data_IF_289301734733
#
_entry.id   IF_289301734733
#
_cell.length_a   1.000
_cell.length_b   1.000
_cell.length_c   1.000
_cell.angle_alpha   90.00
_cell.angle_beta   90.00
_cell.angle_gamma   90.00
#
_symmetry.space_group_name_H-M   'P 1'
#
loop_
_entity.id
_entity.type
_entity.pdbx_description
1 polymer ?
#
# COMPACT_ATOMS: atom_id res chain seq x y z
N UNK A 1 -16.35 -43.23 10.22
CA UNK A 1 -16.42 -41.33 9.75
C UNK A 1 -17.32 -40.67 8.28
N UNK A 2 -18.51 -40.16 8.39
CA UNK A 2 -18.31 -39.83 7.19
C UNK A 2 -18.01 -39.26 6.37
N UNK A 3 -17.53 -39.17 5.01
CA UNK A 3 -16.67 -38.48 4.50
C UNK A 3 -17.36 -36.90 4.08
N UNK A 4 -17.14 -36.17 4.69
CA UNK A 4 -17.47 -34.40 4.57
C UNK A 4 -16.72 -33.86 3.11
N UNK A 5 -16.37 -34.95 2.26
CA UNK A 5 -16.37 -34.55 1.04
C UNK A 5 -17.12 -34.07 0.22
N UNK A 6 -17.15 -32.81 -0.02
CA UNK A 6 -17.47 -32.04 -1.18
C UNK A 6 -18.64 -31.06 -0.97
N UNK A 7 -18.98 -30.70 -0.44
CA UNK A 7 -19.77 -29.38 0.14
C UNK A 7 -18.64 -27.76 0.14
N UNK A 8 -17.87 -27.84 -0.83
CA UNK A 8 -17.22 -26.07 -0.67
C UNK A 8 -18.17 -25.02 -0.37
N UNK A 9 -18.65 -24.45 0.45
CA UNK A 9 -19.63 -23.09 0.46
C UNK A 9 -18.75 -21.96 -0.25
N UNK A 10 -19.13 -21.45 -1.33
CA UNK A 10 -18.07 -20.51 -2.10
C UNK A 10 -19.22 -19.59 -2.41
N UNK A 11 -19.97 -18.84 -1.48
CA UNK A 11 -20.69 -18.12 -1.89
C UNK A 11 -19.92 -16.69 -2.86
N UNK A 12 -18.70 -16.51 -3.07
CA UNK A 12 -17.72 -15.22 -3.68
C UNK A 12 -16.45 -15.94 -4.26
N UNK A 13 -15.79 -15.44 -4.08
CA UNK A 13 -14.17 -15.23 -4.44
C UNK A 13 -13.40 -16.80 -3.56
N UNK A 14 -13.43 -16.80 -2.67
CA UNK A 14 -13.06 -17.57 -1.71
C UNK A 14 -14.01 -18.89 -0.99
N UNK A 15 -13.39 -19.90 -0.96
CA UNK A 15 -13.78 -20.83 0.05
C UNK A 15 -14.03 -20.26 1.43
N UNK A 16 -15.30 -20.13 2.04
CA UNK A 16 -15.29 -20.46 3.44
C UNK A 16 -14.78 -21.10 4.44
N UNK A 17 -13.41 -21.28 4.79
CA UNK A 17 -12.27 -21.64 5.41
C UNK A 17 -11.08 -21.52 5.92
N UNK A 18 -10.33 -21.42 6.72
CA UNK A 18 -9.02 -20.72 6.54
C UNK A 18 -8.28 -21.08 5.33
N UNK A 19 -8.09 -19.77 4.83
CA UNK A 19 -7.41 -19.63 3.47
C UNK A 19 -6.15 -20.05 3.21
N UNK A 20 -6.04 -20.92 2.74
CA UNK A 20 -4.11 -21.61 2.04
C UNK A 20 -3.25 -20.20 1.17
N UNK A 21 -2.59 -20.13 0.91
CA UNK A 21 -1.43 -19.14 0.41
C UNK A 21 -2.49 -19.16 -1.47
N UNK A 22 -2.22 -20.42 -1.82
CA UNK A 22 -3.01 -20.42 -3.15
C UNK A 22 -4.55 -19.80 -3.25
N UNK A 23 -5.55 -20.41 -2.37
CA UNK A 23 -6.47 -19.40 -2.14
C UNK A 23 -6.91 -18.35 -2.23
N UNK A 24 -5.68 -17.50 -1.35
CA UNK A 24 -5.42 -16.28 -1.87
C UNK A 24 -5.30 -15.26 -2.74
N UNK A 25 -4.30 -15.88 -3.13
CA UNK A 25 -3.68 -15.63 -4.89
C UNK A 25 -4.63 -15.84 -6.03
N UNK A 26 -5.12 -16.69 -6.03
CA UNK A 26 -6.66 -17.06 -7.06
C UNK A 26 -7.40 -16.50 -6.62
N UNK A 27 -8.49 -16.03 -5.12
CA UNK A 27 -9.16 -15.36 -5.06
C UNK A 27 -8.91 -13.50 -5.23
N UNK A 28 -7.89 -13.18 -5.14
CA UNK A 28 -6.92 -12.00 -5.47
C UNK A 28 -7.28 -11.66 -7.29
N UNK A 29 -6.63 -12.54 -7.99
CA UNK A 29 -6.76 -12.89 -9.54
C UNK A 29 -8.53 -12.66 -10.11
N UNK A 30 -8.57 -13.40 -9.36
CA UNK A 30 -10.55 -13.77 -9.69
C UNK A 30 -11.36 -12.71 -9.54
N UNK A 31 -10.55 -11.72 -8.39
CA UNK A 31 -11.58 -10.59 -7.62
C UNK A 31 -11.07 -9.16 -8.67
N UNK A 32 -9.93 -9.29 -9.33
CA UNK A 32 -9.77 -8.34 -10.15
C UNK A 32 -9.69 -9.00 -11.91
N UNK A 33 -9.74 -10.22 -12.13
CA UNK A 33 -10.23 -10.02 -13.24
C UNK A 33 -11.70 -9.80 -13.58
N UNK A 34 -12.51 -10.14 -12.27
CA UNK A 34 -14.31 -10.50 -12.04
C UNK A 34 -14.66 -8.90 -12.46
N UNK A 35 -13.81 -7.97 -12.19
CA UNK A 35 -14.55 -6.81 -12.20
C UNK A 35 -12.99 -5.53 -12.21
N UNK A 36 -12.52 -5.64 -13.49
CA UNK A 36 -11.48 -4.98 -13.86
C UNK A 36 -11.48 -3.23 -14.06
N UNK A 37 -12.88 -3.14 -13.89
CA UNK A 37 -13.40 -1.35 -14.12
C UNK A 37 -13.12 -0.90 -12.33
N UNK A 38 -13.63 -1.62 -11.59
CA UNK A 38 -13.62 -1.27 -10.69
C UNK A 38 -12.07 -1.39 -9.51
N UNK A 39 -11.43 -2.17 -10.03
CA UNK A 39 -10.36 -2.36 -9.94
C UNK A 39 -8.99 -1.53 -10.34
N UNK A 40 -8.53 -1.90 -11.52
CA UNK A 40 -7.83 -1.16 -12.64
C UNK A 40 -8.21 0.22 -12.42
N UNK A 41 -9.31 0.22 -12.97
CA UNK A 41 -9.95 1.65 -13.67
C UNK A 41 -10.08 2.81 -12.09
N UNK A 42 -10.37 2.11 -10.95
CA UNK A 42 -10.18 3.27 -9.68
C UNK A 42 -8.89 2.95 -9.65
N UNK A 43 -8.18 2.06 -9.59
CA UNK A 43 -6.35 2.37 -9.60
C UNK A 43 -5.75 3.50 -10.21
N UNK A 44 -6.62 3.78 -11.59
CA UNK A 44 -5.70 4.70 -12.51
C UNK A 44 -6.06 6.21 -12.48
N UNK A 45 -7.53 6.25 -11.88
CA UNK A 45 -8.49 7.12 -11.45
C UNK A 45 -7.79 8.26 -10.25
N UNK A 46 -7.57 7.67 -9.71
CA UNK A 46 -6.86 7.32 -7.89
C UNK A 46 -5.70 8.20 -8.12
N UNK A 47 -4.75 7.28 -8.59
CA UNK A 47 -3.49 7.66 -9.42
C UNK A 47 -3.09 8.75 -10.02
N UNK A 48 -4.15 9.21 -11.20
CA UNK A 48 -4.11 10.44 -11.69
C UNK A 48 -4.59 11.62 -10.96
N UNK A 49 -5.38 11.50 -10.50
CA UNK A 49 -5.78 12.53 -9.74
C UNK A 49 -4.94 12.85 -8.10
N UNK A 50 -3.82 11.63 -7.57
CA UNK A 50 -3.09 12.36 -6.77
C UNK A 50 -1.86 12.65 -7.38
N UNK A 51 -1.44 11.99 -8.47
CA UNK A 51 0.12 12.14 -8.72
C UNK A 51 -0.23 13.21 -9.57
N UNK A 52 -0.94 13.43 -10.94
CA UNK A 52 -0.32 14.36 -11.63
C UNK A 52 -0.28 16.39 -10.95
N UNK A 53 -1.04 16.12 -9.58
CA UNK A 53 -0.71 17.59 -9.34
C UNK A 53 0.57 17.48 -8.49
N UNK A 54 0.92 16.67 -7.95
CA UNK A 54 2.44 17.02 -7.21
C UNK A 54 3.06 16.18 -8.15
N UNK A 55 3.24 15.43 -9.11
CA UNK A 55 4.10 15.49 -10.59
C UNK A 55 3.99 16.82 -11.19
N UNK A 56 3.57 17.83 -11.29
CA UNK A 56 3.52 19.08 -12.28
C UNK A 56 4.31 19.87 -11.09
N UNK A 57 3.75 20.01 -9.71
CA UNK A 57 4.13 20.91 -8.44
C UNK A 57 5.46 20.22 -8.41
N UNK A 58 6.10 19.27 -8.46
CA UNK A 58 7.59 18.74 -8.35
C UNK A 58 8.26 19.19 -9.72
N UNK A 59 7.62 19.08 -10.77
CA UNK A 59 8.37 19.38 -12.01
C UNK A 59 9.06 20.89 -11.70
N UNK A 60 7.82 21.54 -11.61
CA UNK A 60 7.88 22.88 -11.33
C UNK A 60 8.99 23.73 -10.61
N UNK A 61 9.18 22.70 -9.25
CA UNK A 61 10.20 23.23 -8.57
C UNK A 61 11.73 23.13 -9.14
N UNK A 62 11.29 21.72 -9.43
CA UNK A 62 12.91 21.14 -9.77
C UNK A 62 13.22 22.11 -10.51
N UNK A 63 12.40 22.47 -11.56
CA UNK A 63 12.89 23.36 -12.88
C UNK A 63 12.88 24.37 -12.75
N UNK A 64 13.37 25.32 -10.87
CA UNK A 64 14.14 26.30 -10.47
C UNK A 64 15.17 25.98 -10.52
N UNK A 65 15.92 24.75 -10.34
CA UNK A 65 17.25 24.60 -10.25
C UNK A 65 18.15 24.73 -10.86
N UNK A 66 18.90 26.12 -11.26
CA UNK A 66 20.03 26.46 -11.55
C UNK A 66 21.26 25.58 -11.42
N UNK A 67 21.32 24.74 -12.54
CA UNK A 67 22.97 23.97 -11.85
C UNK A 67 24.02 24.98 -12.34
N UNK A 68 24.26 25.64 -11.19
CA UNK A 68 25.70 26.69 -11.00
C UNK A 68 26.52 25.20 -10.19
N UNK A 69 27.58 24.92 -10.67
CA UNK A 69 28.38 24.49 -10.10
C UNK A 69 28.90 24.36 -8.91
N UNK A 70 28.92 25.76 -8.44
CA UNK A 70 30.06 26.61 -7.30
C UNK A 70 29.15 26.59 -6.36
N UNK A 71 27.89 26.50 -6.26
CA UNK A 71 27.26 26.62 -4.73
C UNK A 71 26.88 25.22 -3.63
N UNK A 72 27.50 25.89 -2.55
CA UNK A 72 27.25 24.30 -1.41
C UNK A 72 25.63 23.83 -1.31
N UNK A 73 24.91 24.73 -2.27
CA UNK A 73 23.25 24.74 -2.16
C UNK A 73 22.80 23.52 -3.48
N UNK A 74 23.62 22.86 -3.76
CA UNK A 74 23.43 21.93 -4.86
C UNK A 74 22.28 21.12 -4.83
N UNK A 75 21.61 21.15 -5.58
CA UNK A 75 20.36 20.11 -5.66
C UNK A 75 19.24 20.55 -4.80
N UNK A 76 18.79 21.23 -4.07
CA UNK A 76 17.48 21.70 -2.81
C UNK A 76 16.52 21.54 -3.76
N UNK A 77 16.20 22.66 -4.56
CA UNK A 77 15.09 22.31 -5.30
C UNK A 77 15.09 21.15 -6.23
N UNK A 78 16.27 20.82 -6.82
CA UNK A 78 15.74 19.50 -7.43
C UNK A 78 15.40 17.91 -6.44
N UNK A 79 16.03 18.07 -5.38
CA UNK A 79 15.61 16.93 -4.75
C UNK A 79 14.90 17.30 -4.14
N UNK A 80 13.76 18.41 -3.73
CA UNK A 80 12.53 18.72 -3.02
C UNK A 80 11.96 18.11 -4.33
N UNK A 81 11.60 18.78 -5.55
CA UNK A 81 11.05 18.97 -6.54
C UNK A 81 11.06 16.83 -7.15
N UNK A 82 11.77 16.33 -7.29
CA UNK A 82 11.95 15.23 -7.64
C UNK A 82 11.26 14.36 -6.57
N UNK A 83 11.34 14.61 -5.20
CA UNK A 83 10.53 13.51 -4.22
C UNK A 83 9.45 13.83 -4.51
N UNK A 84 8.38 15.09 -4.81
CA UNK A 84 7.31 15.19 -4.94
C UNK A 84 5.98 13.83 -5.23
N UNK A 85 6.80 13.25 -6.37
CA UNK A 85 5.90 12.52 -6.71
C UNK A 85 5.45 11.07 -6.22
N UNK A 86 6.83 11.35 -5.31
CA UNK A 86 6.40 9.74 -4.41
C UNK A 86 5.68 10.26 -3.66
N UNK A 87 5.31 11.81 -2.32
CA UNK A 87 4.01 11.75 -1.99
C UNK A 87 2.71 11.45 -2.49
N UNK A 88 2.58 11.80 -3.67
CA UNK A 88 1.13 11.98 -4.78
C UNK A 88 1.40 10.08 -4.76
N UNK A 89 2.00 9.55 -4.98
CA UNK A 89 2.18 7.82 -5.11
C UNK A 89 1.56 7.16 -3.33
N UNK A 90 2.21 8.05 -2.59
CA UNK A 90 1.60 7.33 -1.01
C UNK A 90 0.51 7.85 -1.24
N UNK A 91 -0.15 8.62 -1.95
CA UNK A 91 -1.86 9.24 -0.96
C UNK A 91 -2.73 8.23 -1.67
N UNK A 92 -1.87 8.17 -3.18
CA UNK A 92 -2.39 7.08 -4.45
C UNK A 92 -2.92 6.37 -3.89
N UNK A 93 -1.86 5.32 -3.16
CA UNK A 93 -1.63 4.09 -2.85
C UNK A 93 -2.61 3.95 -1.50
N UNK A 94 -2.72 4.67 -0.48
CA UNK A 94 -4.02 4.80 0.85
C UNK A 94 -5.36 4.82 0.38
N UNK A 95 -5.32 5.71 -0.73
CA UNK A 95 -6.83 6.11 -1.35
C UNK A 95 -7.18 4.38 -1.58
N UNK A 96 -6.69 4.08 -2.65
CA UNK A 96 -6.71 2.78 -3.44
C UNK A 96 -7.08 1.61 -2.73
N UNK A 97 -5.86 1.52 -1.48
CA UNK A 97 -5.92 0.04 -1.26
C UNK A 97 -7.38 0.54 -0.18
N UNK A 98 -7.83 1.59 0.40
CA UNK A 98 -9.19 1.32 0.78
C UNK A 98 -10.06 1.06 -0.08
N UNK A 99 -10.49 1.79 -1.61
CA UNK A 99 -11.54 1.60 -2.43
C UNK A 99 -11.22 -0.02 -2.91
N UNK A 100 -9.87 -0.35 -2.70
CA UNK A 100 -10.01 -2.19 -3.01
C UNK A 100 -10.12 -3.09 -2.13
N UNK A 101 -9.88 -2.67 -0.50
CA UNK A 101 -10.61 -3.41 0.43
C UNK A 101 -12.05 -3.26 0.80
N UNK A 102 -12.52 -2.21 0.01
CA UNK A 102 -13.86 -2.41 -0.05
C UNK A 102 -14.69 -3.22 -1.15
N UNK A 103 -14.18 -3.26 -2.53
CA UNK A 103 -14.06 -4.06 -3.34
C UNK A 103 -14.17 -5.53 -3.25
N UNK A 104 -13.06 -5.90 -2.90
CA UNK A 104 -12.79 -7.39 -1.80
C UNK A 104 -13.93 -8.08 -1.51
N UNK A 105 -14.15 -6.99 -0.24
CA UNK A 105 -15.33 -7.40 0.61
C UNK A 105 -16.60 -7.49 -0.03
N UNK A 106 -17.08 -6.42 -1.19
CA UNK A 106 -18.07 -7.28 -1.67
C UNK A 106 -18.08 -8.87 -2.46
N UNK A 107 -16.81 -8.41 -2.96
CA UNK A 107 -16.70 -10.03 -3.85
C UNK A 107 -16.35 -11.42 -3.16
N UNK A 108 -15.99 -11.07 -1.97
CA UNK A 108 -16.10 -12.15 -0.80
C UNK A 108 -17.72 -13.32 -0.52
N UNK A 109 -18.34 -12.00 -0.54
CA UNK A 109 -20.05 -12.24 -0.92
C UNK A 109 -20.77 -12.42 -2.00
N UNK A 110 -19.53 -12.23 -3.37
CA UNK A 110 -20.60 -12.85 -4.61
C UNK A 110 -20.94 -11.74 -5.58
N UNK A 111 -21.02 -10.45 -4.73
CA UNK A 111 -21.03 -9.29 -5.24
C UNK A 111 -20.29 -8.51 -6.45
N UNK A 112 -20.97 -7.94 -7.41
CA UNK A 112 -19.93 -6.91 -7.81
C UNK A 112 -20.45 -5.61 -7.82
N UNK A 113 -19.47 -4.75 -7.56
CA UNK A 113 -20.01 -3.54 -7.35
C UNK A 113 -18.74 -2.09 -8.16
N UNK A 114 -19.66 -1.51 -8.55
CA UNK A 114 -19.38 -0.51 -9.63
C UNK A 114 -18.48 0.74 -9.16
N UNK A 115 -17.83 1.99 -9.99
CA UNK A 115 -16.81 2.65 -8.96
C UNK A 115 -17.76 3.71 -8.13
N UNK A 116 -19.07 3.87 -8.60
CA UNK A 116 -19.50 4.88 -8.16
C UNK A 116 -20.25 4.44 -6.99
N UNK A 117 -19.86 3.10 -6.62
CA UNK A 117 -20.59 2.31 -5.40
C UNK A 117 -19.58 1.97 -4.45
N UNK A 118 -18.54 1.50 -5.17
CA UNK A 118 -16.97 1.83 -4.14
C UNK A 118 -16.82 3.12 -3.68
N UNK A 119 -16.88 4.38 -4.32
CA UNK A 119 -16.87 5.79 -3.92
C UNK A 119 -18.35 6.31 -2.92
N UNK A 120 -18.84 5.69 -3.52
CA UNK A 120 -19.56 5.84 -1.95
C UNK A 120 -19.97 5.23 -0.73
N UNK A 121 -19.33 4.13 -0.73
CA UNK A 121 -19.19 3.43 0.24
C UNK A 121 -17.64 3.17 1.21
N UNK A 122 -17.18 3.92 0.37
CA UNK A 122 -15.71 4.77 1.19
C UNK A 122 -15.24 6.21 1.31
N UNK A 123 -16.28 6.93 0.80
CA UNK A 123 -15.95 8.18 0.61
C UNK A 123 -15.98 8.41 2.46
N UNK A 124 -16.94 7.83 3.33
CA UNK A 124 -17.11 8.74 4.80
C UNK A 124 -15.89 7.66 5.63
N UNK A 125 -15.04 7.01 4.65
CA UNK A 125 -13.80 6.51 5.96
C UNK A 125 -12.73 7.23 5.43
N UNK A 126 -12.65 7.99 3.85
CA UNK A 126 -11.32 9.17 3.73
C UNK A 126 -10.65 9.58 4.78
N UNK A 127 -11.46 10.61 5.88
CA UNK A 127 -10.90 10.86 7.02
C UNK A 127 -9.64 10.20 7.95
N UNK A 128 -10.15 8.87 8.13
CA UNK A 128 -10.09 8.01 8.90
C UNK A 128 -8.78 7.36 7.92
N UNK A 129 -9.23 7.38 7.08
CA UNK A 129 -7.73 6.73 6.13
C UNK A 129 -6.52 7.36 6.01
N UNK A 130 -6.79 8.96 5.51
CA UNK A 130 -5.58 10.12 6.08
C UNK A 130 -5.14 10.19 7.23
N UNK A 131 -5.89 10.02 8.19
CA UNK A 131 -5.65 9.82 9.73
C UNK A 131 -4.46 9.11 9.93
N UNK A 132 -4.79 7.23 9.05
CA UNK A 132 -3.81 6.75 9.27
C UNK A 132 -2.30 6.76 8.67
N UNK A 133 -2.56 7.61 7.61
CA UNK A 133 -1.12 7.70 6.77
C UNK A 133 -0.49 8.55 7.81
N UNK A 134 -1.23 9.37 8.07
CA UNK A 134 -0.23 10.93 9.17
C UNK A 134 0.05 10.05 10.35
N UNK A 135 -0.34 9.26 11.43
CA UNK A 135 -0.08 8.53 12.28
C UNK A 135 1.08 7.44 11.97
N UNK A 136 1.15 6.60 10.57
CA UNK A 136 1.90 5.73 10.08
C UNK A 136 3.20 6.70 9.39
N UNK A 137 3.45 8.14 9.09
CA UNK A 137 4.51 9.01 8.76
C UNK A 137 4.71 9.53 9.76
N UNK A 138 4.12 9.59 11.04
CA UNK A 138 4.76 9.96 12.14
C UNK A 138 5.55 9.32 13.04
N UNK A 139 4.56 7.66 13.28
CA UNK A 139 5.80 6.51 13.55
C UNK A 139 6.58 5.90 12.84
N UNK A 140 6.81 6.65 11.83
CA UNK A 140 7.90 6.28 10.97
C UNK A 140 8.90 6.92 11.25
N UNK A 141 8.71 8.15 11.38
CA UNK A 141 9.76 9.26 11.82
C UNK A 141 10.36 9.31 12.85
N UNK A 142 9.64 9.02 14.03
CA UNK A 142 9.76 8.49 15.34
C UNK A 142 10.35 7.75 15.19
N UNK A 143 10.07 6.66 15.11
CA UNK A 143 11.22 4.89 14.84
C UNK A 143 12.84 5.89 14.02
N UNK A 144 12.58 5.87 12.92
CA UNK A 144 13.66 6.86 12.36
C UNK A 144 14.75 7.38 13.20
N UNK A 145 13.91 8.12 13.72
CA UNK A 145 15.01 9.02 14.71
C UNK A 145 15.34 8.50 15.92
N UNK A 146 14.57 7.70 16.51
CA UNK A 146 14.97 7.10 17.79
C UNK A 146 16.05 6.01 17.65
N UNK A 147 15.99 5.15 16.25
CA UNK A 147 17.52 4.50 15.94
C UNK A 147 18.63 5.53 15.22
N UNK A 148 18.25 6.56 14.51
CA UNK A 148 19.47 6.83 13.43
C UNK A 148 19.70 8.20 14.56
N UNK A 149 19.40 8.56 15.18
CA UNK A 149 19.90 9.80 15.77
C UNK A 149 21.28 10.04 16.30
N UNK A 150 20.80 9.35 16.99
CA UNK A 150 21.90 9.27 18.39
C UNK A 150 23.51 8.40 17.35
N UNK A 151 23.22 7.70 16.17
CA UNK A 151 24.06 7.43 15.61
C UNK A 151 24.77 8.72 14.47
N UNK A 152 23.88 9.36 13.94
CA UNK A 152 24.05 10.35 12.92
C UNK A 152 24.57 11.80 13.87
N UNK A 153 24.01 11.98 15.15
CA UNK A 153 24.73 13.14 15.56
C UNK A 153 26.50 12.52 16.46
N UNK A 154 26.44 11.37 16.79
CA UNK A 154 28.18 10.78 16.95
C UNK A 154 29.17 11.20 15.52
N UNK A 155 28.22 10.31 14.31
CA UNK A 155 29.23 11.26 13.60
C UNK A 155 29.33 12.03 12.99
N UNK A 156 28.43 13.47 13.13
CA UNK A 156 28.22 14.37 13.06
C UNK A 156 29.52 15.47 13.48
N UNK A 157 29.18 15.02 15.50
CA UNK A 157 30.49 15.58 15.93
C UNK A 157 31.88 14.83 15.65
N UNK A 158 32.08 13.52 15.86
CA UNK A 158 33.39 12.65 16.06
C UNK A 158 34.00 12.63 14.55
N UNK A 159 32.91 12.94 13.32
CA UNK A 159 33.53 12.20 12.15
C UNK A 159 32.70 11.12 11.77
N UNK A 160 33.60 10.21 10.59
CA UNK A 160 33.32 9.23 10.16
C UNK A 160 34.35 8.41 10.88
N UNK A 161 34.78 7.69 11.38
CA UNK A 161 35.42 6.44 12.09
C UNK A 161 35.31 5.34 12.34
N UNK A 162 35.82 4.17 12.40
CA UNK A 162 35.17 2.54 12.66
C UNK A 162 34.40 2.53 13.63
N UNK A 163 34.15 2.95 14.88
CA UNK A 163 33.01 2.93 15.78
C UNK A 163 31.96 3.67 15.29
N UNK A 164 31.51 5.13 14.75
CA UNK A 164 30.43 5.39 13.85
C UNK A 164 29.96 4.97 12.78
N UNK A 165 30.98 4.15 12.21
CA UNK A 165 30.29 3.84 10.89
C UNK A 165 29.75 2.44 11.24
N UNK A 166 30.28 1.74 12.28
CA UNK A 166 29.82 0.56 12.68
C UNK A 166 28.45 0.91 13.72
N UNK A 167 28.38 1.63 14.56
CA UNK A 167 27.42 1.91 15.16
C UNK A 167 26.23 2.29 14.09
N UNK A 168 26.12 2.96 12.96
CA UNK A 168 25.23 3.38 11.71
C UNK A 168 25.02 2.11 10.53
N UNK A 169 25.78 1.07 10.58
CA UNK A 169 25.41 -0.11 9.75
C UNK A 169 24.55 -0.79 11.10
N UNK A 170 24.76 -0.86 12.28
CA UNK A 170 23.77 -1.60 13.57
C UNK A 170 22.25 -1.27 13.69
N UNK A 171 22.43 0.79 13.58
CA UNK A 171 21.05 0.67 13.48
C UNK A 171 20.56 1.05 12.01
N UNK A 172 20.83 0.85 11.19
CA UNK A 172 20.54 0.80 9.73
C UNK A 172 19.70 -0.72 9.66
N UNK A 173 20.47 -2.01 10.16
CA UNK A 173 19.98 -3.01 10.53
C UNK A 173 18.72 -3.21 11.50
N UNK A 174 18.84 -2.65 12.44
CA UNK A 174 18.16 -2.60 13.42
C UNK A 174 16.45 -1.97 12.96
N UNK A 175 16.77 -1.01 12.52
CA UNK A 175 15.65 0.23 11.29
C UNK A 175 15.15 -0.84 10.59
N UNK A 176 15.71 -1.83 9.74
CA UNK A 176 15.35 -2.62 8.77
C UNK A 176 14.20 -3.76 9.69
N UNK A 177 14.44 -4.20 10.33
CA UNK A 177 13.79 -5.04 11.38
C UNK A 177 12.74 -4.36 11.82
N UNK A 178 12.84 -2.86 12.33
CA UNK A 178 11.74 -2.26 13.02
C UNK A 178 10.78 -2.13 11.98
N UNK A 179 11.20 -1.98 10.61
CA UNK A 179 10.21 -1.83 9.49
C UNK A 179 9.52 -2.88 8.82
N UNK A 180 9.81 -3.86 9.02
CA UNK A 180 9.49 -5.48 8.75
C UNK A 180 8.40 -5.62 9.71
N UNK A 181 8.60 -5.04 11.13
CA UNK A 181 8.20 -5.81 12.46
C UNK A 181 6.46 -4.63 12.03
N UNK A 182 6.86 -3.00 11.96
CA UNK A 182 5.93 -2.38 11.64
C UNK A 182 4.77 -2.67 10.69
N UNK A 183 5.69 -2.98 9.83
CA UNK A 183 4.80 -3.33 8.03
C UNK A 183 3.80 -4.84 8.32
N UNK A 184 3.67 -5.72 8.79
CA UNK A 184 3.33 -6.47 9.54
C UNK A 184 2.56 -6.31 10.35
N UNK A 185 2.52 -5.01 11.78
CA UNK A 185 1.69 -5.07 12.42
C UNK A 185 0.70 -4.41 11.58
N UNK A 186 0.65 -3.11 10.62
CA UNK A 186 0.00 -2.53 10.51
C UNK A 186 -0.80 -2.60 9.63
N UNK A 187 -0.30 -3.91 8.82
CA UNK A 187 -1.33 -4.50 7.79
C UNK A 187 -2.58 -4.65 7.06
N UNK A 188 -3.31 -4.68 8.03
CA UNK A 188 -4.96 -4.98 8.31
C UNK A 188 -5.48 -3.51 8.30
N UNK A 189 -4.53 -2.32 8.82
CA UNK A 189 -5.13 -0.88 9.20
C UNK A 189 -6.49 -0.67 8.70
N UNK A 190 -6.03 -0.09 6.84
CA UNK A 190 -6.86 0.12 5.71
C UNK A 190 -7.83 -0.81 5.68
N UNK A 191 -7.99 -2.00 5.92
CA UNK A 191 -8.54 -3.44 5.73
C UNK A 191 -10.18 -2.95 6.93
N UNK A 192 -9.35 -2.90 8.23
CA UNK A 192 -9.95 -2.46 9.35
C UNK A 192 -10.73 -1.34 9.10
N UNK A 193 -10.18 -0.08 8.56
CA UNK A 193 -11.15 1.40 8.65
C UNK A 193 -12.61 1.28 7.64
N UNK A 194 -12.04 0.22 6.65
CA UNK A 194 -13.09 0.19 5.26
C UNK A 194 -14.14 -1.14 5.42
N UNK A 195 -13.69 -1.91 6.60
CA UNK A 195 -14.51 -3.25 6.51
C UNK A 195 -15.42 -3.32 7.66
N UNK A 196 -14.43 -2.94 8.77
CA UNK A 196 -15.33 -2.49 10.20
C UNK A 196 -15.42 -1.19 10.67
N UNK A 197 -15.23 0.12 9.55
CA UNK A 197 -16.03 1.55 10.05
C UNK A 197 -15.01 1.38 10.97
N UNK A 198 -13.80 1.17 11.55
CA UNK A 198 -12.78 1.75 12.68
C UNK A 198 -12.76 3.23 12.42
N UNK A 199 -12.53 3.88 13.34
CA UNK A 199 -11.19 5.18 13.24
C UNK A 199 -10.08 4.93 13.08
N UNK A 200 -8.98 5.89 12.36
CA UNK A 200 -7.45 5.60 12.95
C UNK A 200 -7.39 4.76 13.78
N UNK A 201 -6.63 5.34 15.14
CA UNK A 201 -6.16 4.65 16.18
C UNK A 201 -6.70 3.44 16.54
N UNK A 202 -8.11 3.38 16.31
CA UNK A 202 -8.67 2.16 16.97
C UNK A 202 -8.61 0.76 15.74
N UNK A 203 -8.44 1.46 14.62
CA UNK A 203 -7.82 0.57 13.79
C UNK A 203 -5.96 -0.02 13.66
N UNK A 204 -5.34 0.79 13.92
CA UNK A 204 -4.04 0.52 14.47
C UNK A 204 -3.72 -0.45 15.51
N UNK A 205 -4.69 -0.62 16.58
CA UNK A 205 -4.88 -1.80 18.17
C UNK A 205 -5.60 -2.64 17.46
N UNK A 206 -6.53 -2.40 16.18
CA UNK A 206 -6.97 -3.64 15.76
C UNK A 206 -6.28 -4.51 14.61
N UNK A 207 -5.59 -3.37 13.93
CA UNK A 207 -4.46 -4.52 13.33
C UNK A 207 -3.07 -4.95 13.93
N UNK A 208 -2.81 -4.32 15.34
CA UNK A 208 -1.85 -5.11 15.84
C UNK A 208 -2.50 -6.48 16.76
N UNK A 209 -3.77 -6.31 17.49
CA UNK A 209 -4.36 -7.25 17.60
C UNK A 209 -4.62 -8.70 16.71
N UNK A 210 -4.73 -8.35 15.39
CA UNK A 210 -5.33 -9.60 14.48
C UNK A 210 -3.86 -10.50 14.10
N UNK A 211 -2.50 -9.64 13.87
CA UNK A 211 -1.20 -9.59 13.54
C UNK A 211 -0.41 -10.64 14.76
N UNK A 212 -0.72 -10.33 15.77
CA UNK A 212 0.09 -10.64 17.42
C UNK A 212 -0.41 -12.44 17.55
N UNK A 213 0.99 -12.91 17.93
CA UNK A 213 1.06 -14.18 17.86
C UNK A 213 1.55 -14.71 16.65
N UNK A 214 1.20 -16.25 16.59
CA UNK A 214 1.55 -17.38 15.73
C UNK A 214 1.64 -16.97 14.17
N UNK A 215 0.12 -16.06 14.29
CA UNK A 215 0.17 -15.44 12.63
C UNK A 215 0.60 -14.42 12.22
N UNK A 216 1.96 -13.63 12.75
CA UNK A 216 3.10 -12.60 12.83
C UNK A 216 3.76 -13.25 11.18
N UNK A 217 4.34 -14.39 11.75
CA UNK A 217 5.53 -14.32 10.93
C UNK A 217 4.73 -15.66 9.63
N UNK A 218 3.47 -15.93 9.93
CA UNK A 218 3.07 -16.09 8.40
C UNK A 218 1.92 -15.31 7.28
N UNK A 219 1.79 -13.69 8.50
CA UNK A 219 1.30 -12.65 6.99
C UNK A 219 2.68 -12.32 6.95
N UNK A 220 3.65 -11.89 7.44
CA UNK A 220 5.10 -11.41 7.42
C UNK A 220 5.48 -11.92 6.10
N UNK A 221 5.41 -13.53 5.75
CA UNK A 221 5.57 -14.22 5.07
C UNK A 221 5.34 -14.26 3.59
N UNK A 222 3.84 -14.09 3.65
CA UNK A 222 2.99 -13.78 2.47
C UNK A 222 3.00 -12.24 2.02
N UNK A 223 2.57 -11.55 2.94
CA UNK A 223 3.27 -10.13 2.43
C UNK A 223 4.50 -9.83 1.84
N UNK A 224 5.78 -10.22 1.80
CA UNK A 224 6.74 -10.50 1.66
C UNK A 224 6.61 -10.84 0.54
N UNK A 225 6.22 -11.98 -0.17
CA UNK A 225 6.47 -12.69 -1.22
C UNK A 225 5.46 -12.22 -1.64
N UNK A 226 4.59 -11.73 -1.99
CA UNK A 226 3.62 -10.29 -2.31
C UNK A 226 4.23 -9.63 -2.92
N UNK A 227 5.33 -8.84 -2.11
CA UNK A 227 5.95 -7.42 -2.44
C UNK A 227 6.92 -7.68 -3.36
N UNK A 228 7.62 -8.96 -3.16
CA UNK A 228 8.81 -9.48 -3.91
C UNK A 228 8.17 -9.59 -5.79
N UNK A 229 6.91 -10.44 -5.74
CA UNK A 229 6.18 -11.20 -6.84
C UNK A 229 5.72 -9.54 -7.57
N UNK A 230 4.85 -8.97 -6.73
CA UNK A 230 4.71 -7.46 -7.47
C UNK A 230 5.48 -6.61 -7.96
N UNK A 231 6.29 -6.30 -7.04
CA UNK A 231 7.89 -5.34 -7.77
C UNK A 231 8.15 -5.54 -8.43
N UNK A 232 8.71 -7.18 -8.31
CA UNK A 232 9.56 -7.89 -10.08
C UNK A 232 8.78 -7.53 -11.34
N UNK A 233 6.83 -7.74 -11.50
CA UNK A 233 6.16 -7.67 -12.66
C UNK A 233 6.26 -6.00 -12.52
N UNK A 234 6.47 -5.26 -12.02
CA UNK A 234 6.14 -3.54 -11.92
C UNK A 234 7.99 -3.36 -12.51
N UNK A 235 9.06 -3.97 -12.06
CA UNK A 235 10.16 -3.32 -12.27
C UNK A 235 9.96 -4.13 -14.06
N UNK A 236 9.98 -5.10 -14.16
CA UNK A 236 10.16 -5.49 -15.81
C UNK A 236 9.44 -4.23 -16.53
N UNK A 237 8.25 -3.87 -16.36
CA UNK A 237 7.38 -2.92 -17.06
C UNK A 237 8.09 -1.66 -17.17
N UNK A 238 8.30 -1.00 -15.59
CA UNK A 238 9.09 0.46 -15.70
C UNK A 238 10.89 0.65 -15.83
N UNK A 239 11.20 -0.80 -15.57
CA UNK A 239 12.72 -0.21 -15.72
C UNK A 239 12.98 0.23 -17.20
N UNK A 240 12.77 -0.76 -18.08
CA UNK A 240 12.92 -0.23 -19.85
C UNK A 240 12.35 1.30 -20.04
N UNK A 241 11.22 1.83 -19.23
CA UNK A 241 10.37 2.67 -19.73
C UNK A 241 11.45 4.25 -18.82
N UNK A 242 12.08 3.79 -17.56
CA UNK A 242 13.08 4.81 -17.30
C UNK A 242 14.22 4.85 -17.48
N UNK A 243 14.53 3.96 -18.26
CA UNK A 243 16.29 3.42 -19.03
C UNK A 243 16.00 4.58 -20.59
N UNK A 244 14.59 4.51 -21.04
CA UNK A 244 14.59 5.27 -22.23
C UNK A 244 14.27 6.58 -22.20
N UNK A 245 13.86 6.93 -21.19
CA UNK A 245 13.64 7.92 -21.04
C UNK A 245 14.52 8.71 -20.47
N UNK A 246 15.55 8.19 -19.41
CA UNK A 246 16.61 8.97 -19.06
C UNK A 246 17.81 9.01 -20.21
N UNK A 247 18.17 8.04 -21.44
CA UNK A 247 18.77 8.35 -22.81
C UNK A 247 18.28 9.32 -23.14
N UNK A 248 16.62 9.53 -23.63
CA UNK A 248 16.19 10.52 -24.27
C UNK A 248 16.23 11.92 -23.91
N UNK A 249 16.35 12.10 -22.30
CA UNK A 249 16.92 13.59 -21.85
C UNK A 249 18.20 13.42 -22.27
N UNK A 250 19.02 12.94 -22.23
CA UNK A 250 20.42 13.18 -22.35
C UNK A 250 20.50 13.28 -23.53
N UNK A 251 20.05 12.68 -24.72
CA UNK A 251 20.54 12.65 -26.23
C UNK A 251 19.74 13.62 -26.59
N UNK A 252 18.78 14.61 -26.12
CA UNK A 252 17.89 15.81 -26.61
C UNK A 252 18.62 17.13 -25.80
N UNK A 253 19.64 16.84 -24.90
CA UNK A 253 20.57 18.15 -24.45
C UNK A 253 19.81 18.44 -23.12
N UNK A 254 18.59 17.73 -22.94
CA UNK A 254 18.10 18.20 -21.47
C UNK A 254 18.71 18.19 -20.02
N UNK A 255 19.99 18.07 -20.20
CA UNK A 255 20.52 17.96 -18.73
C UNK A 255 20.56 19.20 -17.64
N UNK A 256 20.33 20.57 -18.22
CA UNK A 256 20.09 21.12 -17.54
C UNK A 256 18.73 21.52 -16.47
N UNK A 257 17.77 19.91 -17.05
CA UNK A 257 16.21 20.14 -16.37
C UNK A 257 16.29 18.58 -15.86
N UNK A 258 17.21 17.99 -15.54
CA UNK A 258 17.55 16.81 -15.01
C UNK A 258 16.55 16.55 -13.51
N UNK A 259 16.56 16.62 -13.06
CA UNK A 259 15.66 16.95 -12.13
C UNK A 259 13.74 17.02 -12.65
N UNK A 260 13.74 18.25 -13.41
CA UNK A 260 12.07 18.10 -13.83
C UNK A 260 11.91 16.61 -14.17
N UNK A 261 12.96 16.60 -15.41
CA UNK A 261 11.99 15.09 -15.93
C UNK A 261 12.50 13.86 -15.24
N UNK A 262 13.15 14.11 -14.32
CA UNK A 262 13.22 13.00 -13.20
C UNK A 262 11.92 12.85 -12.43
N UNK A 263 10.99 13.85 -11.96
CA UNK A 263 10.12 14.31 -11.41
C UNK A 263 8.94 14.28 -12.58
N UNK A 264 8.93 14.01 -13.89
CA UNK A 264 7.92 13.64 -14.74
C UNK A 264 8.27 12.24 -14.60
N UNK A 265 9.56 11.35 -14.95
CA UNK A 265 9.67 10.48 -15.08
C UNK A 265 9.22 9.48 -13.70
N UNK A 266 9.49 9.83 -12.57
CA UNK A 266 8.73 9.39 -11.35
C UNK A 266 7.58 9.25 -11.56
N UNK A 267 7.07 10.40 -11.96
CA UNK A 267 5.38 10.07 -11.67
C UNK A 267 4.77 9.59 -12.65
N UNK A 268 5.23 9.65 -13.88
CA UNK A 268 4.74 7.90 -15.08
C UNK A 268 5.34 6.46 -14.68
N UNK A 269 6.04 6.72 -14.01
CA UNK A 269 6.96 4.92 -13.31
C UNK A 269 5.52 5.13 -12.20
N UNK A 270 5.49 5.53 -11.37
CA UNK A 270 4.70 5.89 -10.17
C UNK A 270 2.83 5.24 -10.50
N UNK A 271 2.57 5.99 -11.64
CA UNK A 271 1.50 5.93 -11.77
C UNK A 271 1.11 3.70 -12.74
N UNK A 272 2.18 4.20 -13.74
CA UNK A 272 2.24 2.85 -14.04
C UNK A 272 2.48 1.65 -12.85
N UNK A 273 2.99 1.77 -11.68
CA UNK A 273 3.46 0.71 -10.87
C UNK A 273 2.50 0.94 -10.13
N UNK A 274 1.24 1.84 -9.74
CA UNK A 274 0.52 1.64 -9.03
C UNK A 274 -0.71 1.03 -9.58
N UNK A 275 -1.40 1.34 -10.79
CA UNK A 275 -2.47 0.51 -11.57
C UNK A 275 -1.88 -1.32 -11.33
N UNK A 276 -0.81 -1.61 -11.83
CA UNK A 276 -0.56 -2.88 -12.01
C UNK A 276 -0.35 -3.36 -9.85
N UNK A 277 0.35 -3.05 -9.51
CA UNK A 277 0.88 -3.15 -7.89
C UNK A 277 -0.24 -3.33 -6.95
N UNK A 278 -1.27 -2.25 -7.13
CA UNK A 278 -2.02 -1.44 -5.58
C UNK A 278 -3.04 -2.74 -5.71
N UNK A 279 -3.81 -2.83 -6.79
CA UNK A 279 -4.81 -4.15 -6.93
C UNK A 279 -4.41 -5.10 -6.08
N UNK A 280 -3.33 -5.43 -6.23
CA UNK A 280 -3.20 -7.18 -6.25
C UNK A 280 -2.62 -6.72 -4.42
N UNK A 281 -1.30 -6.27 -4.38
CA UNK A 281 -1.01 -6.24 -2.50
C UNK A 281 -2.14 -5.67 -2.10
N UNK A 282 -3.14 -5.00 -2.37
CA UNK A 282 -4.76 -4.33 -1.75
C UNK A 282 -5.47 -5.30 -0.95
N UNK A 283 -5.39 -6.29 -2.50
CA UNK A 283 -6.21 -7.53 -2.37
C UNK A 283 -5.87 -8.68 -1.47
N UNK A 284 -4.25 -8.81 -1.65
CA UNK A 284 -4.04 -9.87 -0.47
C UNK A 284 -4.21 -9.51 0.78
N UNK A 285 -3.78 -8.21 1.17
CA UNK A 285 -4.22 -7.91 2.75
C UNK A 285 -5.58 -7.51 2.73
N UNK A 286 -6.58 -7.41 2.22
CA UNK A 286 -8.05 -7.26 2.49
C UNK A 286 -8.45 -8.64 3.07
N UNK A 287 -7.66 -9.79 2.12
CA UNK A 287 -8.22 -11.20 2.34
C UNK A 287 -7.43 -11.81 3.27
N UNK A 288 -6.35 -11.44 3.79
CA UNK A 288 -5.49 -12.05 5.24
C UNK A 288 -6.60 -11.53 6.21
N UNK A 289 -6.82 -9.89 6.38
CA UNK A 289 -7.55 -9.44 7.28
C UNK A 289 -9.09 -10.19 7.54
N UNK A 290 -9.75 -10.88 6.25
CA UNK A 290 -10.79 -11.81 6.53
C UNK A 290 -10.59 -13.46 6.98
N UNK A 291 -9.12 -13.43 6.74
CA UNK A 291 -8.85 -15.19 6.80
C UNK A 291 -8.71 -15.10 8.29
N UNK A 292 -7.92 -13.90 8.70
CA UNK A 292 -7.72 -13.73 10.42
C UNK A 292 -8.56 -13.84 11.18
N UNK A 293 -10.00 -13.24 10.76
CA UNK A 293 -10.96 -12.86 11.37
C UNK A 293 -11.69 -14.58 11.18
N UNK A 294 -11.76 -15.31 10.17
CA UNK A 294 -12.32 -16.43 10.40
C UNK A 294 -11.67 -17.06 11.26
N UNK A 295 -10.02 -16.92 11.43
CA UNK A 295 -9.51 -18.28 12.48
C UNK A 295 -9.84 -17.55 13.85
N UNK A 296 -9.86 -16.50 14.36
CA UNK A 296 -10.15 -15.44 15.12
C UNK A 296 -11.35 -15.60 15.78
N UNK A 297 -12.16 -15.03 15.18
CA UNK A 297 -13.38 -14.88 15.76
C UNK A 297 -14.62 -15.85 14.80
N UNK A 298 -14.61 -16.91 14.09
CA UNK A 298 -15.52 -17.32 13.30
C UNK A 298 -16.39 -16.79 12.34
N UNK A 299 -16.05 -15.73 11.94
CA UNK A 299 -16.69 -14.92 10.32
C UNK A 299 -17.01 -15.70 9.25
N UNK A 300 -16.48 -16.84 9.29
CA UNK A 300 -17.50 -17.95 8.41
C UNK A 300 -18.74 -18.02 8.91
N UNK A 301 -18.80 -18.12 9.74
CA UNK A 301 -20.28 -18.72 10.48
C UNK A 301 -21.42 -17.65 9.56
N UNK A 302 -21.03 -16.32 10.48
CA UNK A 302 -21.44 -15.03 9.52
C UNK A 302 -21.54 -14.71 8.59
N UNK A 303 -20.71 -15.22 7.82
CA UNK A 303 -21.09 -15.06 6.12
C UNK A 303 -21.75 -16.00 5.86
N UNK A 304 -21.85 -17.31 6.05
CA UNK A 304 -22.75 -18.55 5.58
C UNK A 304 -24.09 -18.02 6.01
N UNK A 305 -23.96 -17.25 7.00
CA UNK A 305 -25.68 -17.31 7.37
C UNK A 305 -26.04 -16.19 6.49
N UNK A 306 -25.27 -14.69 6.51
CA UNK A 306 -25.76 -14.09 5.46
C UNK A 306 -26.05 -14.51 4.44
N UNK A 307 -25.07 -15.49 3.35
CA UNK A 307 -24.97 -16.13 1.97
C UNK A 307 -26.41 -16.68 2.15
N UNK A 308 -27.06 -17.35 2.66
CA UNK A 308 -28.56 -18.49 2.84
C UNK A 308 -29.38 -17.55 3.12
N UNK A 309 -29.39 -16.95 4.20
CA UNK A 309 -30.64 -15.77 4.62
C UNK A 309 -30.88 -14.61 4.06
N UNK A 310 -30.17 -14.10 3.18
CA UNK A 310 -29.96 -12.83 2.37
C UNK A 310 -29.78 -11.46 3.77
N UNK A 311 -29.16 -11.86 4.68
CA UNK A 311 -28.99 -10.76 5.35
C UNK A 311 -27.91 -9.97 5.52
N UNK A 312 -27.73 -8.58 5.93
CA UNK A 312 -27.27 -7.56 5.63
C UNK A 312 -25.60 -8.20 6.23
N UNK A 313 -24.73 -7.34 5.40
CA UNK A 313 -23.51 -8.29 5.33
C UNK A 313 -22.46 -7.86 6.56
N UNK A 314 -21.41 -8.91 6.84
CA UNK A 314 -20.84 -8.30 8.52
C UNK A 314 -19.75 -7.49 8.48
N UNK A 315 -20.10 -6.35 7.67
CA UNK A 315 -19.04 -5.46 7.42
C UNK A 315 -20.12 -4.14 6.75
N UNK A 316 -19.52 -2.55 7.60
CA UNK A 316 -20.65 -1.64 7.44
C UNK A 316 -20.60 -2.00 5.51
N UNK A 317 -22.10 -1.76 5.12
CA UNK A 317 -22.71 -0.82 3.74
C UNK A 317 -22.85 0.11 3.38
N UNK A 318 -22.59 0.82 2.42
CA UNK A 318 -23.00 2.27 2.45
C UNK A 318 -24.58 2.91 2.34
N UNK A 319 -25.91 1.22 2.94
CA UNK A 319 -26.91 1.47 3.13
C UNK A 319 -27.48 1.45 3.94
N UNK A 320 -26.76 1.22 5.63
CA UNK A 320 -26.63 1.44 7.01
C UNK A 320 -26.62 2.60 7.26
N UNK A 321 -26.27 3.41 6.75
CA UNK A 321 -25.46 4.12 7.35
C UNK A 321 -26.70 5.47 6.70
N UNK A 322 -27.69 5.21 6.31
CA UNK A 322 -28.70 6.27 6.06
C UNK A 322 -29.85 6.90 6.94
#
# INVERSE_FOLDING_TARGET
>A
APAYAGLEFRPGIIPLRPLSLGDVYSAVTKAVRGNVAATMGLALLTSLVCLIPFTALGAWVANQETLEFDSEEFGLYGTIGSSLPTIGSLLASIALTGFLAYVIGQAVLGRKVGIGETWDGTKRRLPALAGAVVLTIVGAVAVTGAILGVPIALAASQGFNGFTVMLLVLAFLLLVVAYLFLWTRTAFVTSVIVLEGRGAFNAFARSWRLTSGRPFWRILGIRFLTSILVSTVAQVIVLPIALFGVFGIIALGGESQIFMWQAILGGVSGLISAVITTPFSAGVDALLTVDQRIRREGLDVQLIHTAQHGGPPPWPSAVQDR
#
